data_IF_545879326072
#
_entry.id   IF_545879326072
#
_cell.length_a   1.000
_cell.length_b   1.000
_cell.length_c   1.000
_cell.angle_alpha   90.00
_cell.angle_beta   90.00
_cell.angle_gamma   90.00
#
_symmetry.space_group_name_H-M   'P 1'
#
loop_
_entity.id
_entity.type
_entity.pdbx_description
1 polymer ?
#
# COMPACT_ATOMS: atom_id res chain seq x y z
N UNK A 1 -4.55 -1.77 -10.59
CA UNK A 1 -3.95 -1.92 -8.98
C UNK A 1 -5.29 -2.32 -7.92
N UNK A 2 -5.83 -3.28 -7.03
CA UNK A 2 -6.50 -3.39 -6.74
C UNK A 2 -5.90 -3.50 -4.93
N UNK A 3 -6.42 -2.93 -3.87
CA UNK A 3 -5.99 -2.13 -2.89
C UNK A 3 -6.85 -3.21 -2.00
N UNK A 4 -6.62 -3.21 -0.81
CA UNK A 4 -7.49 -4.15 0.59
C UNK A 4 -6.43 -3.56 1.56
N UNK A 5 -7.36 -2.47 2.56
CA UNK A 5 -7.03 -2.43 4.14
C UNK A 5 -7.60 -3.31 4.60
N UNK A 6 -6.57 -3.44 5.80
CA UNK A 6 -6.69 -4.79 6.55
C UNK A 6 -6.80 -3.58 8.02
N UNK A 7 -7.26 -4.01 9.13
CA UNK A 7 -7.19 -3.59 10.58
C UNK A 7 -7.94 -4.41 11.40
N UNK A 8 -7.85 -4.36 12.52
CA UNK A 8 -8.22 -4.92 13.67
C UNK A 8 -9.06 -4.37 14.70
N UNK A 9 -10.35 -4.74 15.02
CA UNK A 9 -11.41 -3.64 15.58
C UNK A 9 -10.93 -3.94 16.84
N UNK A 10 -12.00 -2.87 17.84
CA UNK A 10 -11.61 -2.60 19.25
C UNK A 10 -11.89 -4.24 19.70
N UNK A 11 -12.91 -4.78 18.96
CA UNK A 11 -13.09 -6.08 19.32
C UNK A 11 -12.18 -7.22 19.28
N UNK A 12 -11.25 -6.86 18.86
CA UNK A 12 -9.85 -7.37 18.45
C UNK A 12 -9.88 -8.53 17.42
N UNK A 13 -11.32 -8.22 16.48
CA UNK A 13 -11.94 -8.84 15.13
C UNK A 13 -11.05 -8.65 14.03
N UNK A 14 -10.69 -8.71 12.86
CA UNK A 14 -10.04 -8.82 11.63
C UNK A 14 -10.97 -7.87 10.79
N UNK A 15 -11.14 -7.08 10.18
CA UNK A 15 -11.83 -6.03 9.09
C UNK A 15 -10.98 -5.97 7.79
N UNK A 16 -11.58 -6.25 6.90
CA UNK A 16 -11.14 -6.08 5.11
C UNK A 16 -12.16 -5.06 4.67
N UNK A 17 -11.26 -4.07 3.62
CA UNK A 17 -11.69 -2.84 3.12
C UNK A 17 -11.37 -3.28 1.69
N UNK A 18 -12.44 -3.44 0.51
CA UNK A 18 -11.78 -3.21 -0.53
C UNK A 18 -11.49 -1.67 -0.63
N UNK A 19 -10.37 -0.58 -0.89
CA UNK A 19 -10.11 0.68 -1.04
C UNK A 19 -9.90 1.14 -2.55
N UNK A 20 -9.38 0.05 -3.34
CA UNK A 20 -9.81 0.98 -4.41
C UNK A 20 -9.57 -0.62 -5.50
N UNK A 21 -10.01 -0.15 -6.73
CA UNK A 21 -9.65 -1.05 -7.92
C UNK A 21 -9.58 -0.46 -9.44
N UNK A 22 -8.67 0.17 -9.25
CA UNK A 22 -8.73 1.06 -10.40
C UNK A 22 -7.48 0.02 -11.95
N UNK A 23 -7.85 0.75 -12.93
CA UNK A 23 -7.31 0.11 -14.44
C UNK A 23 -5.67 1.44 -14.01
N UNK A 24 -4.46 0.29 -14.32
CA UNK A 24 -3.08 1.37 -14.37
C UNK A 24 -3.20 1.02 -16.19
N UNK A 25 -2.86 2.18 -16.79
CA UNK A 25 -2.78 2.30 -18.10
C UNK A 25 -1.07 2.68 -18.34
N UNK A 26 -0.88 2.07 -19.59
CA UNK A 26 1.00 1.67 -20.24
C UNK A 26 1.68 0.88 -19.13
N UNK A 27 3.09 1.40 -18.96
CA UNK A 27 3.43 0.89 -18.19
C UNK A 27 3.08 0.80 -16.70
N UNK A 28 3.78 0.00 -15.89
CA UNK A 28 3.35 0.12 -14.28
C UNK A 28 4.81 0.08 -13.51
N UNK A 29 5.25 1.49 -14.20
CA UNK A 29 6.80 1.42 -13.45
C UNK A 29 6.55 2.02 -12.21
N UNK A 30 7.54 1.38 -10.97
CA UNK A 30 7.86 1.39 -9.42
C UNK A 30 7.19 3.22 -9.34
N UNK A 31 7.83 4.17 -9.95
CA UNK A 31 7.66 5.07 -9.54
C UNK A 31 5.62 5.55 -9.79
N UNK A 32 5.26 5.04 -10.76
CA UNK A 32 3.93 5.04 -11.22
C UNK A 32 2.95 4.18 -10.00
N UNK A 33 3.23 2.94 -9.87
CA UNK A 33 3.10 2.32 -8.32
C UNK A 33 2.94 3.08 -7.70
N UNK A 34 4.08 3.79 -7.13
CA UNK A 34 4.17 4.59 -5.93
C UNK A 34 3.10 5.56 -5.71
N UNK A 35 3.14 6.41 -6.70
CA UNK A 35 2.08 7.64 -7.27
C UNK A 35 0.09 7.08 -6.57
N UNK A 36 -0.21 6.15 -7.58
CA UNK A 36 -1.07 5.10 -7.18
C UNK A 36 -1.43 4.63 -5.70
N UNK A 37 -0.54 4.29 -5.23
CA UNK A 37 -0.51 3.85 -3.79
C UNK A 37 -0.43 4.74 -2.94
N UNK A 38 -0.08 6.26 -2.74
CA UNK A 38 -0.07 7.63 -2.07
C UNK A 38 -1.07 8.21 -2.41
N UNK A 39 -2.12 8.07 -3.68
CA UNK A 39 -3.21 8.40 -3.58
C UNK A 39 -4.16 8.06 -3.35
N UNK A 40 -4.25 6.51 -3.16
CA UNK A 40 -5.69 5.64 -3.25
C UNK A 40 -5.36 5.97 -1.39
N UNK A 41 -4.09 6.18 -0.72
CA UNK A 41 -3.95 6.32 1.10
C UNK A 41 -4.09 7.36 1.42
N UNK A 42 -4.31 8.74 0.84
CA UNK A 42 -4.67 9.69 0.55
C UNK A 42 -6.03 10.36 0.48
N UNK A 43 -6.58 9.54 -0.27
CA UNK A 43 -8.22 9.55 -1.04
C UNK A 43 -8.73 9.08 0.80
N UNK A 44 -8.47 8.19 1.47
CA UNK A 44 -9.12 7.22 2.32
C UNK A 44 -8.36 7.92 3.81
N UNK A 45 -7.60 8.79 3.47
CA UNK A 45 -6.96 9.96 4.86
C UNK A 45 -6.13 8.66 5.84
N UNK A 46 -6.05 7.79 5.35
CA UNK A 46 -5.10 6.49 5.71
C UNK A 46 -3.49 6.55 5.85
N UNK A 47 -3.00 7.43 4.68
CA UNK A 47 -1.42 7.57 4.42
C UNK A 47 -0.40 7.49 5.78
N UNK A 48 -0.59 8.00 7.04
CA UNK A 48 -0.03 8.38 8.02
C UNK A 48 -1.03 6.99 9.31
N UNK A 49 -1.62 6.24 8.73
CA UNK A 49 -1.77 5.70 9.64
C UNK A 49 -1.51 3.94 9.10
N UNK A 50 -1.50 3.96 7.68
CA UNK A 50 -0.84 2.59 7.59
C UNK A 50 0.84 2.07 8.14
N UNK A 51 0.69 1.10 8.79
CA UNK A 51 1.83 0.71 9.50
C UNK A 51 2.69 -0.46 8.25
N UNK A 52 1.76 -0.98 7.39
CA UNK A 52 2.69 -2.29 6.60
C UNK A 52 1.68 -2.11 5.11
N UNK A 53 2.28 -2.62 4.20
CA UNK A 53 1.62 -2.78 3.00
C UNK A 53 2.64 -4.40 2.48
N UNK A 54 1.52 -4.70 1.78
CA UNK A 54 1.70 -6.68 1.51
C UNK A 54 1.52 -6.41 0.05
N UNK A 55 2.60 -6.96 -0.63
CA UNK A 55 2.05 -6.78 -2.17
C UNK A 55 2.67 -8.40 -2.31
N UNK A 56 2.50 -8.44 -3.88
CA UNK A 56 3.55 -9.17 -4.68
C UNK A 56 4.86 -9.34 -4.42
N UNK A 57 5.66 -10.18 -5.35
CA UNK A 57 7.37 -9.92 -5.17
C UNK A 57 7.50 -9.35 -6.78
N UNK A 58 6.68 -8.65 -7.11
CA UNK A 58 6.69 -8.02 -8.68
C UNK A 58 7.90 -6.96 -9.05
N UNK A 59 8.93 -7.01 -9.67
CA UNK A 59 9.80 -6.30 -9.48
C UNK A 59 9.97 -4.90 -9.31
N UNK A 60 8.46 -4.07 -9.89
CA UNK A 60 8.30 -2.73 -9.75
C UNK A 60 7.78 -2.27 -8.40
N UNK A 61 6.92 -3.44 -8.23
CA UNK A 61 6.52 -3.01 -6.24
C UNK A 61 7.71 -3.25 -5.50
N UNK A 62 8.80 -4.53 -5.63
CA UNK A 62 10.04 -4.43 -4.73
C UNK A 62 10.88 -3.05 -4.84
N UNK A 63 11.09 -2.57 -6.22
CA UNK A 63 11.82 -1.35 -6.26
C UNK A 63 11.01 -0.14 -6.16
N UNK A 64 9.86 0.12 -5.67
CA UNK A 64 8.78 1.28 -5.63
C UNK A 64 9.43 1.19 -3.89
N UNK A 65 9.17 0.27 -3.24
CA UNK A 65 9.27 -0.08 -1.60
C UNK A 65 10.58 0.07 -1.57
N UNK A 66 12.00 -0.40 -2.34
CA UNK A 66 12.88 0.12 -1.72
C UNK A 66 13.67 1.44 -2.17
N UNK A 67 12.49 1.94 -3.24
CA UNK A 67 13.18 3.55 -3.47
C UNK A 67 12.21 4.78 -2.56
N UNK A 68 11.38 4.37 -2.11
CA UNK A 68 10.47 5.30 -2.05
C UNK A 68 9.32 4.28 -0.48
N UNK A 69 9.92 3.53 0.11
CA UNK A 69 9.40 3.01 1.54
C UNK A 69 10.36 3.79 2.40
N UNK A 70 9.83 3.91 3.47
CA UNK A 70 10.53 4.11 4.83
C UNK A 70 10.74 2.89 5.27
N UNK A 71 12.61 3.01 5.52
CA UNK A 71 13.16 2.02 6.37
C UNK A 71 12.65 1.96 7.97
N UNK A 72 11.39 0.99 8.11
CA UNK A 72 11.68 0.49 9.56
C UNK A 72 12.56 -0.19 10.16
N UNK A 73 13.51 0.71 10.72
CA UNK A 73 14.50 0.06 12.13
C UNK A 73 13.59 -0.56 12.57
N UNK A 74 13.63 -2.17 12.30
CA UNK A 74 13.72 -3.38 13.49
C UNK A 74 14.01 -3.28 14.35
N UNK A 75 13.59 -2.74 15.49
CA UNK A 75 13.77 -3.08 17.33
C UNK A 75 13.07 -4.42 17.25
N UNK A 76 14.51 -5.33 17.09
CA UNK A 76 14.39 -7.27 17.35
C UNK A 76 14.85 -7.06 19.21
#
# INVERSE_FOLDING_TARGET
MGVTAHTISLKLGRRNFAIACRRMEGSHTYDKVTEVLKFILQDWGIQWKTVGMVTDNAQDFVKAFNVYGKQTQLFI
#
